data_IF_708130627185
#
_entry.id   IF_708130627185
#
_cell.length_a   1.000
_cell.length_b   1.000
_cell.length_c   1.000
_cell.angle_alpha   90.00
_cell.angle_beta   90.00
_cell.angle_gamma   90.00
#
_symmetry.space_group_name_H-M   'P 1'
#
loop_
_entity.id
_entity.type
_entity.pdbx_description
1 polymer ?
#
# COMPACT_ATOMS: atom_id res chain seq x y z
N UNK A 1 -19.73 -13.91 -3.88
CA UNK A 1 -19.81 -12.35 -3.86
C UNK A 1 -18.93 -11.57 -3.78
N UNK A 2 -18.66 -10.44 -3.83
CA UNK A 2 -17.39 -9.76 -3.72
C UNK A 2 -18.17 -8.21 -3.17
N UNK A 3 -17.22 -7.46 -1.69
CA UNK A 3 -17.99 -6.06 -1.23
C UNK A 3 -16.54 -5.23 -1.42
N UNK A 4 -16.53 -4.58 -2.06
CA UNK A 4 -15.29 -3.23 -2.17
C UNK A 4 -15.46 -2.12 -1.24
N UNK A 5 -14.88 -2.34 -0.37
CA UNK A 5 -14.85 -1.02 0.54
C UNK A 5 -13.47 0.23 0.71
N UNK A 6 -13.86 1.54 0.29
CA UNK A 6 -12.65 2.13 -0.09
C UNK A 6 -13.17 3.13 1.31
N UNK A 7 -11.91 2.86 1.80
CA UNK A 7 -11.14 3.76 3.50
C UNK A 7 -10.72 5.23 2.49
N UNK A 8 -11.67 6.03 3.20
CA UNK A 8 -11.00 7.47 3.10
C UNK A 8 -9.51 8.09 3.56
N UNK A 9 -9.07 9.02 3.26
CA UNK A 9 -8.08 9.67 4.44
C UNK A 9 -6.52 8.96 3.92
N UNK A 10 -5.68 9.24 4.65
CA UNK A 10 -4.28 8.40 4.28
C UNK A 10 -3.89 7.72 5.34
N UNK A 11 -3.07 6.64 5.16
CA UNK A 11 -2.35 5.93 5.99
C UNK A 11 -1.53 6.41 6.79
N UNK A 12 -1.63 7.21 7.91
CA UNK A 12 -0.41 7.37 9.36
C UNK A 12 -1.50 8.69 10.06
N UNK A 13 -2.34 9.22 9.22
CA UNK A 13 -3.82 10.18 10.19
C UNK A 13 -4.30 9.63 10.92
N UNK A 14 -4.05 10.22 12.02
CA UNK A 14 -4.83 10.05 13.15
C UNK A 14 -6.63 9.84 13.02
N UNK A 15 -7.33 10.37 11.77
CA UNK A 15 -8.51 10.00 11.37
C UNK A 15 -9.01 8.57 11.10
N UNK A 16 -7.88 7.85 10.25
CA UNK A 16 -7.93 6.97 9.59
C UNK A 16 -7.64 5.11 10.75
N UNK A 17 -7.37 5.89 11.98
CA UNK A 17 -6.47 4.90 13.00
C UNK A 17 -8.10 3.63 13.19
N UNK A 18 -9.46 4.63 13.90
CA UNK A 18 -10.33 3.57 13.70
C UNK A 18 -10.76 2.80 12.68
N UNK A 19 -10.63 3.21 12.05
CA UNK A 19 -11.11 2.29 10.41
C UNK A 19 -10.35 1.14 9.75
N UNK A 20 -8.71 1.31 9.88
CA UNK A 20 -7.55 0.54 9.82
C UNK A 20 -7.69 -0.50 11.16
N UNK A 21 -8.15 0.06 12.11
CA UNK A 21 -8.23 -1.08 13.33
C UNK A 21 -9.45 -1.95 13.04
N UNK A 22 -10.36 -1.62 12.93
CA UNK A 22 -12.07 -2.47 12.46
C UNK A 22 -11.68 -3.02 11.27
N UNK A 23 -10.74 -2.58 9.89
CA UNK A 23 -10.53 -3.86 8.82
C UNK A 23 -8.98 -4.73 9.57
N UNK A 24 -8.54 -4.44 10.14
CA UNK A 24 -7.36 -5.37 10.64
C UNK A 24 -8.47 -6.44 12.00
N UNK A 25 -8.90 -6.27 12.67
CA UNK A 25 -10.09 -7.23 13.65
C UNK A 25 -11.00 -8.02 12.36
N UNK A 26 -11.40 -7.22 10.86
CA UNK A 26 -12.47 -8.17 10.20
C UNK A 26 -11.58 -9.48 9.53
N UNK A 27 -10.28 -8.92 9.22
CA UNK A 27 -9.43 -10.24 8.76
C UNK A 27 -9.26 -11.13 9.89
N UNK A 28 -9.07 -11.10 11.40
CA UNK A 28 -8.69 -12.43 11.80
C UNK A 28 -10.50 -12.62 12.53
N UNK A 29 -11.64 -12.00 12.11
CA UNK A 29 -12.55 -12.78 12.05
C UNK A 29 -13.50 -13.62 11.18
N UNK A 30 -12.84 -13.15 9.66
CA UNK A 30 -13.52 -13.52 8.80
C UNK A 30 -12.41 -14.72 8.29
N UNK A 31 -11.22 -14.62 8.38
CA UNK A 31 -10.38 -15.39 7.75
C UNK A 31 -9.48 -14.85 6.71
N UNK A 32 -8.50 -14.86 6.43
CA UNK A 32 -7.58 -14.50 5.78
C UNK A 32 -7.94 -14.88 4.44
N UNK A 33 -8.30 -15.74 4.07
CA UNK A 33 -8.72 -16.13 2.37
C UNK A 33 -10.02 -15.08 2.03
N UNK A 34 -10.72 -14.74 2.88
CA UNK A 34 -12.02 -13.88 2.62
C UNK A 34 -11.79 -12.20 2.94
N UNK A 35 -10.40 -11.91 2.88
CA UNK A 35 -10.02 -10.62 2.82
C UNK A 35 -8.82 -10.23 2.35
N UNK A 36 -8.87 -9.44 1.06
CA UNK A 36 -7.75 -8.86 0.21
C UNK A 36 -7.61 -7.15 0.54
N UNK A 37 -6.37 -6.98 0.64
CA UNK A 37 -6.14 -5.43 1.23
C UNK A 37 -5.29 -5.00 -0.34
N UNK A 38 -5.53 -3.98 -0.49
CA UNK A 38 -4.96 -3.00 -1.93
C UNK A 38 -4.67 -1.86 -1.46
N UNK A 39 -3.46 -1.13 -1.10
CA UNK A 39 -3.10 -0.14 -1.02
C UNK A 39 -2.24 0.38 -1.95
N UNK A 40 -2.90 1.87 -2.24
CA UNK A 40 -2.63 2.69 -2.82
C UNK A 40 -1.35 3.70 -2.56
N UNK A 41 -0.63 4.09 -2.87
CA UNK A 41 0.61 4.54 -3.11
C UNK A 41 1.18 5.57 -3.94
N UNK A 42 2.25 6.49 -3.59
CA UNK A 42 2.15 7.63 -4.96
C UNK A 42 3.76 7.68 -5.10
N UNK A 43 4.20 7.12 -6.39
CA UNK A 43 5.71 7.47 -6.45
C UNK A 43 5.91 8.82 -7.47
N UNK A 44 6.28 9.47 -6.98
CA UNK A 44 6.46 11.05 -7.25
C UNK A 44 7.41 11.52 -8.27
N UNK A 45 7.47 11.94 -9.32
CA UNK A 45 8.74 12.27 -10.37
C UNK A 45 9.36 13.67 -9.86
N UNK A 46 10.37 13.79 -9.14
CA UNK A 46 10.78 15.29 -9.37
C UNK A 46 11.53 15.86 -10.33
N UNK A 47 10.69 16.54 -11.25
CA UNK A 47 11.04 17.40 -12.28
C UNK A 47 12.85 17.65 -12.17
N UNK A 48 12.83 18.48 -10.86
CA UNK A 48 14.21 19.09 -10.58
C UNK A 48 15.85 18.21 -11.21
N UNK A 49 15.51 16.83 -10.66
CA UNK A 49 16.30 16.18 -10.34
C UNK A 49 16.42 14.71 -11.63
N UNK A 50 15.14 14.89 -12.45
CA UNK A 50 14.84 13.50 -13.74
C UNK A 50 14.53 12.96 -13.09
N UNK A 51 14.52 12.10 -11.51
CA UNK A 51 14.14 10.65 -10.99
C UNK A 51 12.56 10.83 -10.22
N UNK A 52 12.65 9.55 -10.45
CA UNK A 52 10.89 8.93 -9.71
C UNK A 52 11.53 8.47 -8.42
N UNK A 53 10.82 8.86 -6.98
CA UNK A 53 11.31 8.56 -5.89
C UNK A 53 10.41 7.02 -5.08
N UNK A 54 10.85 5.88 -4.77
CA UNK A 54 10.05 5.07 -4.50
C UNK A 54 10.07 5.07 -2.88
N UNK A 55 10.75 5.84 -1.96
CA UNK A 55 10.70 6.11 -0.61
C UNK A 55 9.62 6.72 0.12
N UNK A 56 8.70 7.50 -0.45
CA UNK A 56 6.90 7.60 -0.04
C UNK A 56 6.21 6.03 0.10
N UNK A 57 5.99 5.51 -1.14
CA UNK A 57 6.09 4.16 -1.41
C UNK A 57 6.12 3.32 -0.47
N UNK A 58 7.36 3.06 0.39
CA UNK A 58 8.02 2.33 1.55
C UNK A 58 7.52 2.83 2.77
N UNK A 59 7.80 4.39 2.30
CA UNK A 59 7.52 4.61 4.47
C UNK A 59 5.94 4.20 4.60
N UNK A 60 4.99 4.23 3.62
CA UNK A 60 3.29 4.05 3.57
C UNK A 60 3.28 2.77 4.02
N UNK A 61 3.65 2.10 3.47
CA UNK A 61 3.85 0.34 3.55
C UNK A 61 4.39 0.23 4.97
N UNK A 62 4.90 0.81 5.06
CA UNK A 62 5.60 0.18 6.52
C UNK A 62 4.79 1.27 7.89
N UNK A 63 3.87 2.16 7.47
CA UNK A 63 2.98 2.67 8.82
C UNK A 63 2.15 1.69 8.67
N UNK A 64 1.36 1.11 7.23
CA UNK A 64 0.16 0.01 7.26
C UNK A 64 0.40 -1.17 8.21
N UNK A 65 1.51 -1.55 7.37
CA UNK A 65 2.29 -2.56 8.21
C UNK A 65 2.46 -2.44 9.81
N UNK A 66 2.76 -1.58 10.19
CA UNK A 66 3.04 -1.12 11.96
C UNK A 66 1.69 -0.94 12.36
N UNK A 67 0.66 -0.94 11.55
CA UNK A 67 -0.82 -1.07 12.05
C UNK A 67 -1.38 -2.80 12.06
N UNK A 68 -0.86 -3.53 11.62
CA UNK A 68 -1.10 -4.70 11.75
C UNK A 68 -1.43 -5.03 10.33
N UNK A 69 -1.34 -4.58 9.40
CA UNK A 69 -1.95 -4.36 7.56
C UNK A 69 -0.98 -5.12 6.94
N UNK A 70 -0.76 -6.21 6.42
CA UNK A 70 -0.15 -6.40 5.29
C UNK A 70 -0.68 -6.52 3.90
N UNK A 71 -0.44 -5.82 3.29
CA UNK A 71 -1.12 -5.60 1.96
C UNK A 71 -1.00 -6.37 1.03
N UNK A 72 -2.12 -7.03 0.63
CA UNK A 72 -2.03 -7.67 -0.76
C UNK A 72 -1.37 -7.31 -1.89
N UNK A 73 -1.82 -6.30 -2.53
CA UNK A 73 -1.46 -5.71 -3.89
C UNK A 73 -1.58 -4.08 -3.56
N UNK A 74 -0.39 -3.82 -4.65
CA UNK A 74 -0.12 -2.37 -4.46
C UNK A 74 -0.10 -1.61 -5.67
N UNK A 75 -1.17 -0.22 -5.46
CA UNK A 75 -1.46 0.58 -6.51
C UNK A 75 -0.66 1.36 -6.54
N UNK A 76 0.28 1.03 -7.35
CA UNK A 76 1.68 2.93 -7.45
C UNK A 76 1.29 3.30 -8.29
N UNK A 77 0.50 4.83 -8.10
CA UNK A 77 0.45 5.78 -9.13
C UNK A 77 1.61 6.49 -8.77
N UNK A 78 1.52 7.10 -10.35
CA UNK A 78 2.69 7.56 -10.69
C UNK A 78 2.48 8.70 -12.27
N UNK A 79 3.36 9.33 -12.65
CA UNK A 79 3.40 10.27 -13.47
C UNK A 79 3.93 10.03 -14.86
N UNK A 80 4.88 8.85 -14.64
CA UNK A 80 6.00 8.47 -15.51
C UNK A 80 5.92 6.34 -16.07
N UNK A 81 6.38 6.02 -16.55
CA UNK A 81 6.14 4.76 -16.73
C UNK A 81 7.09 3.63 -15.51
N UNK A 82 6.95 3.26 -14.52
CA UNK A 82 7.57 2.32 -13.62
C UNK A 82 8.72 1.38 -14.49
N UNK A 83 9.86 1.26 -14.40
CA UNK A 83 10.84 0.42 -15.18
C UNK A 83 10.77 -1.03 -13.99
N UNK A 84 10.95 -2.11 -14.77
CA UNK A 84 10.82 -3.57 -14.13
C UNK A 84 11.97 -3.33 -12.80
N UNK A 85 13.02 -3.07 -13.25
CA UNK A 85 13.82 -3.08 -12.06
C UNK A 85 13.29 -1.77 -10.82
N UNK A 86 12.26 -0.79 -11.23
CA UNK A 86 12.07 -0.28 -9.76
C UNK A 86 10.71 -0.80 -9.15
N UNK A 87 10.15 -1.46 -9.86
CA UNK A 87 8.88 -2.62 -9.50
C UNK A 87 9.47 -3.26 -8.19
N UNK A 88 10.19 -4.16 -8.98
CA UNK A 88 11.31 -5.32 -8.30
C UNK A 88 11.74 -4.75 -7.08
N UNK A 89 12.42 -3.50 -7.06
CA UNK A 89 12.78 -2.98 -5.75
C UNK A 89 11.69 -2.42 -4.65
N UNK A 90 10.69 -1.64 -5.57
CA UNK A 90 9.52 -1.44 -4.22
C UNK A 90 8.57 -3.00 -4.03
N UNK A 91 8.78 -3.84 -4.77
CA UNK A 91 8.42 -5.38 -4.20
C UNK A 91 9.50 -5.88 -2.68
N UNK A 92 10.74 -5.73 -3.14
CA UNK A 92 11.57 -6.20 -2.10
C UNK A 92 11.78 -5.58 -1.15
N UNK A 93 11.56 -4.08 -0.86
CA UNK A 93 11.70 -3.54 0.60
C UNK A 93 9.97 -2.89 1.17
N UNK A 94 8.57 -3.77 0.30
CA UNK A 94 8.01 -3.57 0.79
C UNK A 94 6.92 -4.95 1.28
N UNK A 95 8.15 -5.54 0.79
CA UNK A 95 7.66 -7.29 1.31
C UNK A 95 6.42 -7.55 0.83
N UNK A 96 6.35 -7.55 -0.47
CA UNK A 96 5.64 -7.99 -1.27
C UNK A 96 6.08 -8.52 -2.54
N UNK A 97 4.73 -10.00 -3.20
CA UNK A 97 5.24 -10.31 -4.48
C UNK A 97 5.67 -9.34 -5.65
N UNK A 98 6.34 -9.23 -6.51
CA UNK A 98 6.78 -8.88 -7.63
C UNK A 98 5.21 -8.84 -8.29
N UNK A 99 4.73 -9.75 -8.11
CA UNK A 99 3.25 -9.58 -9.12
C UNK A 99 2.60 -9.26 -8.51
N UNK A 100 2.46 -8.79 -6.90
CA UNK A 100 1.23 -7.74 -6.06
C UNK A 100 1.01 -6.77 -6.68
#
# INVERSE_FOLDING_TARGET
DVVITEVGGTVGDIESLPFLEALRQMKSEVGSENVVYIHTTLVPYLHAAGEMKTKPTQHSVKELRGLGIQPNILVVRTEKPISQSMRNKIANFCDVEPEA
#
